data_IF_952673722619
#
_entry.id   IF_952673722619
#
_cell.length_a   1.000
_cell.length_b   1.000
_cell.length_c   1.000
_cell.angle_alpha   90.00
_cell.angle_beta   90.00
_cell.angle_gamma   90.00
#
_symmetry.space_group_name_H-M   'P 1'
#
loop_
_entity.id
_entity.type
_entity.pdbx_description
1 polymer ?
#
# COMPACT_ATOMS: atom_id res chain seq x y z
N UNK A 1 -17.49 -15.75 -3.97
CA UNK A 1 -16.67 -14.59 -3.11
C UNK A 1 -15.37 -15.33 -3.49
N UNK A 2 -14.73 -14.79 -3.94
CA UNK A 2 -13.18 -14.86 -3.91
C UNK A 2 -12.03 -14.90 -2.65
N UNK A 3 -11.50 -16.08 -2.79
CA UNK A 3 -10.78 -16.25 -1.89
C UNK A 3 -9.41 -16.17 -2.14
N UNK A 4 -8.31 -14.98 -1.02
CA UNK A 4 -7.12 -14.63 -1.29
C UNK A 4 -6.61 -14.77 -0.23
N UNK A 5 -5.13 -15.59 -0.37
CA UNK A 5 -4.51 -15.59 1.07
C UNK A 5 -3.18 -14.61 1.00
N UNK A 6 -3.59 -13.50 2.00
CA UNK A 6 -2.55 -12.33 2.04
C UNK A 6 -1.17 -12.84 2.78
N UNK A 7 -0.06 -12.70 2.16
CA UNK A 7 1.19 -12.90 2.50
C UNK A 7 2.00 -11.43 3.04
N UNK A 8 1.80 -10.78 4.21
CA UNK A 8 2.91 -9.91 4.58
C UNK A 8 3.92 -10.28 5.74
N UNK A 9 4.62 -9.55 6.18
CA UNK A 9 5.44 -9.74 7.76
C UNK A 9 4.50 -8.90 8.51
N UNK A 10 4.12 -7.80 7.88
CA UNK A 10 2.84 -7.60 8.98
C UNK A 10 3.77 -6.62 10.42
N UNK A 11 4.99 -6.80 10.50
CA UNK A 11 5.51 -6.01 11.67
C UNK A 11 5.67 -4.55 11.80
N UNK A 12 5.54 -3.66 10.51
CA UNK A 12 5.83 -2.51 10.29
C UNK A 12 4.91 -2.44 9.23
N UNK A 13 4.89 -0.60 8.81
CA UNK A 13 4.11 -0.11 7.65
C UNK A 13 5.39 -0.56 6.47
N UNK A 14 4.13 -0.62 4.83
CA UNK A 14 4.82 -0.97 4.26
C UNK A 14 3.99 -0.22 3.18
N UNK A 15 3.82 1.06 2.04
CA UNK A 15 2.66 1.40 1.87
C UNK A 15 1.85 0.97 0.74
N UNK A 16 3.11 0.01 -0.34
CA UNK A 16 2.43 -0.73 -1.25
C UNK A 16 1.42 -1.98 -1.07
N UNK A 17 2.24 -2.51 -0.20
CA UNK A 17 1.53 -3.81 0.43
C UNK A 17 0.22 -3.44 1.14
N UNK A 18 0.16 -2.33 2.13
CA UNK A 18 -0.39 -1.90 2.90
C UNK A 18 -1.81 -1.53 2.00
N UNK A 19 -1.72 -0.93 1.01
CA UNK A 19 -2.99 0.05 -0.01
C UNK A 19 -3.54 -1.22 -0.61
N UNK A 20 -2.95 -2.35 -0.80
CA UNK A 20 -3.32 -3.59 -2.06
C UNK A 20 -4.38 -4.31 -0.52
N UNK A 21 -3.70 -4.52 0.50
CA UNK A 21 -4.30 -4.86 1.88
C UNK A 21 -5.71 -4.30 1.67
N UNK A 22 -5.47 -3.16 2.28
CA UNK A 22 -6.47 -2.08 2.49
C UNK A 22 -7.48 -2.54 1.40
N UNK A 23 -7.03 -2.02 0.32
CA UNK A 23 -8.34 -2.46 -0.94
C UNK A 23 -9.24 -3.73 -0.92
N UNK A 24 -8.17 -4.58 -0.61
CA UNK A 24 -8.53 -6.39 -0.90
C UNK A 24 -9.76 -6.73 0.52
N UNK A 25 -9.48 -6.00 1.46
CA UNK A 25 -10.26 -6.01 2.88
C UNK A 25 -11.82 -4.88 2.90
N UNK A 26 -11.26 -4.05 1.75
CA UNK A 26 -12.55 -3.05 1.59
C UNK A 26 -13.47 -3.11 0.33
N UNK A 27 -12.57 -4.66 -0.53
CA UNK A 27 -13.25 -4.29 -1.61
C UNK A 27 -14.50 -5.91 -1.20
N UNK A 28 -15.84 -5.61 -1.89
CA UNK A 28 -16.96 -6.65 -2.03
C UNK A 28 -16.98 -8.15 -2.24
N UNK A 29 -17.18 -8.92 -1.88
CA UNK A 29 -16.98 -10.31 -2.56
C UNK A 29 -15.77 -10.92 -2.39
N UNK A 30 -14.97 -10.21 -1.62
CA UNK A 30 -13.31 -10.58 -1.28
C UNK A 30 -13.18 -11.23 -0.19
N UNK A 31 -12.99 -12.53 -0.08
CA UNK A 31 -12.15 -13.45 1.52
C UNK A 31 -10.84 -12.69 1.66
N UNK A 32 -10.41 -12.58 2.42
CA UNK A 32 -8.99 -12.18 2.66
C UNK A 32 -8.60 -12.95 3.78
N UNK A 33 -7.82 -13.73 3.97
CA UNK A 33 -7.15 -14.45 5.10
C UNK A 33 -5.75 -13.89 4.96
N UNK A 34 -5.65 -13.87 6.23
CA UNK A 34 -3.79 -13.25 6.52
C UNK A 34 -3.05 -14.64 7.49
N UNK A 35 -1.54 -14.54 7.25
CA UNK A 35 -1.21 -15.48 8.25
C UNK A 35 -0.39 -14.54 9.55
N UNK A 36 -0.25 -13.06 9.09
CA UNK A 36 0.71 -12.40 10.26
C UNK A 36 -0.81 -10.82 10.37
N UNK A 37 -1.28 -10.70 10.92
CA UNK A 37 -2.00 -9.40 11.62
C UNK A 37 -1.28 -7.89 11.33
N UNK A 38 -1.39 -7.27 10.17
CA UNK A 38 -1.25 -5.67 10.21
C UNK A 38 -1.98 -4.97 11.18
N UNK A 39 -1.62 -5.12 12.73
CA UNK A 39 -2.96 -4.26 13.45
C UNK A 39 -2.78 -3.00 13.41
N UNK A 40 -1.72 -2.69 12.65
CA UNK A 40 -1.23 -0.72 12.27
C UNK A 40 -2.82 -0.37 11.76
N UNK A 41 -3.42 -0.85 10.87
CA UNK A 41 -4.34 -1.45 9.65
C UNK A 41 -5.61 -0.63 10.30
N UNK A 42 -5.90 -1.51 11.52
CA UNK A 42 -7.25 -1.62 12.10
C UNK A 42 -7.25 -0.65 12.87
N UNK A 43 -8.99 0.26 12.92
CA UNK A 43 -9.22 1.34 13.58
C UNK A 43 -9.01 1.09 15.49
N UNK A 44 -8.80 -0.54 15.81
CA UNK A 44 -8.54 -0.57 17.40
C UNK A 44 -7.05 -0.13 17.76
N UNK A 45 -6.18 0.04 16.65
CA UNK A 45 -4.78 0.63 16.74
C UNK A 45 -4.44 1.88 17.75
N UNK A 46 -4.11 1.41 18.50
CA UNK A 46 -4.26 2.65 19.51
C UNK A 46 -2.57 3.64 19.83
N UNK A 47 -1.32 3.27 18.63
CA UNK A 47 -0.47 3.57 18.69
C UNK A 47 -0.05 4.85 16.87
N UNK A 48 -1.39 5.23 16.89
CA UNK A 48 -0.77 5.54 15.34
C UNK A 48 -0.18 6.97 14.97
N UNK A 49 -0.05 7.82 16.14
CA UNK A 49 0.71 9.07 15.91
C UNK A 49 2.52 8.35 16.18
N UNK A 50 2.50 7.29 16.40
CA UNK A 50 4.06 6.54 16.36
C UNK A 50 4.54 5.81 15.08
N UNK A 51 3.44 5.75 14.34
CA UNK A 51 3.80 5.25 12.84
C UNK A 51 4.66 6.79 12.34
N UNK A 52 5.12 6.38 11.22
CA UNK A 52 5.94 7.07 10.10
C UNK A 52 4.86 8.44 9.72
N UNK A 53 5.02 9.37 9.40
CA UNK A 53 3.91 10.61 9.30
C UNK A 53 2.97 10.39 9.99
N UNK A 54 3.13 10.49 11.66
CA UNK A 54 1.91 10.15 12.52
C UNK A 54 0.73 8.98 11.77
N UNK A 55 0.90 7.99 10.69
CA UNK A 55 -0.13 7.36 10.37
C UNK A 55 -1.28 7.96 9.81
N UNK A 56 -1.00 9.23 9.23
CA UNK A 56 -2.05 10.16 8.78
C UNK A 56 -2.37 9.09 7.04
N UNK A 57 -3.32 9.50 6.54
CA UNK A 57 -3.90 8.82 5.34
C UNK A 57 -4.29 7.07 4.92
N UNK A 58 -3.45 6.10 5.63
CA UNK A 58 -3.37 5.19 5.33
C UNK A 58 -3.68 4.37 6.25
N UNK A 59 -3.13 4.85 7.51
CA UNK A 59 -3.35 4.12 8.57
C UNK A 59 -4.65 3.86 9.75
N UNK A 60 -5.47 2.96 10.14
CA UNK A 60 -6.43 2.78 11.19
C UNK A 60 -7.57 3.11 10.51
N UNK A 61 -7.89 2.52 9.06
CA UNK A 61 -9.39 3.02 8.50
C UNK A 61 -9.88 1.58 8.44
N UNK A 62 -9.25 0.37 8.81
CA UNK A 62 -10.19 -1.12 8.34
C UNK A 62 -11.06 -1.21 9.58
N UNK A 63 -12.67 -1.01 9.44
CA UNK A 63 -13.67 -1.12 11.14
C UNK A 63 -13.77 -2.91 11.22
N UNK A 64 -13.29 -3.67 10.00
CA UNK A 64 -13.31 -5.21 10.37
C UNK A 64 -12.61 -5.53 11.41
N UNK A 65 -12.63 -6.97 11.85
CA UNK A 65 -11.87 -7.72 12.27
C UNK A 65 -10.96 -8.32 11.23
N UNK A 66 -9.12 -8.27 11.72
CA UNK A 66 -8.57 -9.53 11.26
C UNK A 66 -8.73 -11.21 10.93
N UNK A 67 -8.39 -11.51 9.80
CA UNK A 67 -9.23 -13.05 9.22
C UNK A 67 -7.58 -13.54 9.32
N UNK A 68 -6.69 -13.77 10.72
CA UNK A 68 -6.07 -14.35 10.44
C UNK A 68 -6.22 -15.38 10.83
N UNK A 69 -5.10 -16.76 10.38
CA UNK A 69 -5.23 -17.99 10.33
C UNK A 69 -3.72 -19.16 10.92
N UNK A 70 -4.02 -19.61 11.73
CA UNK A 70 -3.30 -20.27 12.03
C UNK A 70 -1.80 -21.09 10.66
N UNK A 71 -0.60 -20.97 11.02
CA UNK A 71 0.45 -21.48 10.04
C UNK A 71 -0.66 -23.16 9.60
N UNK A 72 -0.45 -24.39 10.44
CA UNK A 72 -0.63 -25.53 10.23
C UNK A 72 -2.26 -25.59 9.12
N UNK A 73 -3.41 -24.68 9.55
CA UNK A 73 -4.30 -24.38 8.99
C UNK A 73 -3.98 -23.77 7.27
N UNK A 74 -3.13 -22.72 7.41
CA UNK A 74 -2.56 -22.38 5.79
C UNK A 74 -2.03 -23.31 5.20
N UNK A 75 -1.07 -24.29 5.50
CA UNK A 75 -0.71 -25.22 5.07
C UNK A 75 -1.82 -26.60 4.12
N UNK A 76 -2.65 -26.28 5.30
CA UNK A 76 -3.43 -27.73 4.48
C UNK A 76 -4.46 -27.02 3.69
N UNK A 77 -4.85 -25.64 3.65
CA UNK A 77 -5.64 -24.98 2.62
C UNK A 77 -4.71 -24.84 0.94
N UNK A 78 -3.36 -24.58 1.01
CA UNK A 78 -2.63 -24.40 0.09
C UNK A 78 -2.52 -25.62 -0.66
N UNK A 79 -2.38 -27.06 0.12
CA UNK A 79 -2.36 -28.35 -0.20
C UNK A 79 -4.13 -28.67 -0.90
N UNK A 80 -4.72 -27.77 -0.30
CA UNK A 80 -6.24 -28.42 -0.94
C UNK A 80 -6.65 -27.53 -2.06
N UNK A 81 -5.57 -26.55 -2.33
CA UNK A 81 -5.81 -25.49 -3.59
C UNK A 81 -7.00 -24.72 -2.81
N UNK A 82 -7.64 -23.81 -2.00
CA UNK A 82 -8.31 -23.73 -1.52
C UNK A 82 -8.99 -21.97 -2.13
N UNK A 83 -7.42 -21.71 -2.15
CA UNK A 83 -7.94 -19.86 -2.84
C UNK A 83 -7.78 -20.24 -4.07
N UNK A 84 -8.58 -19.05 -3.97
CA UNK A 84 -8.43 -18.55 -5.97
C UNK A 84 -7.00 -17.47 -6.20
N UNK A 85 -6.72 -16.90 -5.27
CA UNK A 85 -5.18 -16.39 -5.32
C UNK A 85 -4.33 -16.25 -4.50
N UNK A 86 -2.68 -16.46 -4.76
CA UNK A 86 -1.88 -15.95 -3.43
C UNK A 86 -1.42 -14.49 -3.55
N UNK A 87 -1.35 -13.81 -2.90
CA UNK A 87 -0.59 -12.56 -3.04
C UNK A 87 0.82 -12.07 -1.74
N UNK A 88 1.37 -12.26 -2.37
CA UNK A 88 2.89 -11.59 -1.78
C UNK A 88 3.06 -9.95 -1.64
N UNK A 89 2.43 -9.44 -0.95
CA UNK A 89 2.44 -8.13 -0.47
C UNK A 89 3.56 -7.97 -0.83
N UNK A 90 4.43 -7.58 -0.37
CA UNK A 90 5.95 -7.44 -0.58
C UNK A 90 7.14 -8.54 -0.76
N UNK A 91 7.87 -8.69 -1.64
CA UNK A 91 8.52 -10.04 -1.58
C UNK A 91 9.98 -9.70 -0.90
N UNK A 92 10.22 -8.56 -1.27
CA UNK A 92 11.47 -8.36 -0.34
C UNK A 92 11.67 -8.72 1.02
N UNK A 93 9.97 -8.15 2.23
CA UNK A 93 9.91 -8.38 3.52
C UNK A 93 9.61 -9.73 3.37
N UNK A 94 8.64 -10.53 2.77
CA UNK A 94 7.98 -11.54 3.15
C UNK A 94 7.97 -12.72 2.24
N UNK A 95 9.06 -13.41 2.23
CA UNK A 95 9.20 -14.55 1.07
C UNK A 95 8.94 -16.16 1.55
N UNK A 96 8.26 -16.30 2.88
CA UNK A 96 8.02 -17.36 3.47
C UNK A 96 7.01 -18.18 3.20
N UNK A 97 6.99 -19.80 2.90
CA UNK A 97 6.47 -20.41 2.18
C UNK A 97 6.15 -20.33 0.77
N UNK A 98 7.06 -19.80 -0.12
CA UNK A 98 7.35 -19.57 -1.39
C UNK A 98 7.29 -20.76 -2.46
N UNK A 99 8.13 -21.59 -1.92
CA UNK A 99 8.11 -23.06 -2.69
C UNK A 99 6.92 -24.06 -2.62
N UNK A 100 6.30 -24.00 -1.30
CA UNK A 100 5.19 -24.06 -0.76
C UNK A 100 4.37 -24.11 -1.42
N UNK A 101 3.91 -22.56 -2.14
CA UNK A 101 2.92 -22.27 -2.53
C UNK A 101 3.10 -22.56 -4.22
N UNK A 102 3.83 -22.46 -4.72
CA UNK A 102 4.56 -22.63 -6.35
C UNK A 102 4.49 -24.37 -6.40
N UNK A 103 5.01 -24.80 -5.62
CA UNK A 103 4.35 -26.06 -5.98
C UNK A 103 3.15 -26.63 -5.95
N UNK A 104 2.01 -25.75 -5.12
CA UNK A 104 0.76 -26.02 -5.16
C UNK A 104 -0.06 -25.48 -6.31
N UNK A 105 0.29 -24.16 -6.70
CA UNK A 105 -0.72 -23.08 -7.57
C UNK A 105 0.25 -22.46 -8.59
N UNK A 106 -0.54 -22.75 -9.85
CA UNK A 106 0.29 -21.92 -10.99
C UNK A 106 0.32 -20.65 -10.93
N UNK A 107 1.18 -19.87 -12.04
CA UNK A 107 2.03 -18.89 -11.88
C UNK A 107 0.77 -17.61 -11.91
N UNK A 108 -0.43 -17.75 -12.26
CA UNK A 108 -1.61 -16.99 -12.81
C UNK A 108 -2.15 -16.71 -12.02
N UNK A 109 -1.72 -17.66 -10.87
CA UNK A 109 -2.46 -17.89 -9.27
C UNK A 109 -1.51 -17.34 -7.83
N UNK A 110 -0.46 -16.64 -8.52
CA UNK A 110 0.51 -16.17 -7.48
C UNK A 110 0.64 -14.54 -8.09
N UNK A 111 0.80 -14.08 -6.76
CA UNK A 111 1.42 -12.86 -7.50
C UNK A 111 2.06 -12.03 -6.32
N UNK A 112 3.01 -11.58 -6.66
CA UNK A 112 4.20 -10.62 -6.27
C UNK A 112 4.13 -9.56 -6.22
N UNK A 113 4.46 -8.96 -4.95
CA UNK A 113 4.77 -7.30 -5.61
C UNK A 113 5.73 -7.29 -4.55
N UNK A 114 6.86 -6.49 -5.95
CA UNK A 114 7.78 -5.57 -5.29
C UNK A 114 7.43 -4.06 -5.14
N UNK A 115 7.59 -3.38 -3.89
CA UNK A 115 7.62 -1.87 -3.61
C UNK A 115 9.01 -1.21 -3.24
N UNK A 116 9.87 -1.82 -3.54
CA UNK A 116 11.18 -1.26 -3.32
C UNK A 116 11.43 0.31 -3.89
N UNK A 117 11.98 0.64 -3.56
CA UNK A 117 12.25 2.52 -4.24
C UNK A 117 13.50 2.02 -5.34
N UNK A 118 13.69 1.51 -5.89
CA UNK A 118 14.81 0.98 -7.11
C UNK A 118 13.70 0.05 -8.21
N UNK A 119 15.02 0.06 -9.08
CA UNK A 119 14.62 -0.87 -10.73
C UNK A 119 15.12 -2.14 -11.01
N UNK A 120 15.74 -2.93 -9.66
CA UNK A 120 16.06 -4.03 -10.16
C UNK A 120 15.36 -4.87 -10.05
N UNK A 121 15.13 -5.83 -10.97
CA UNK A 121 14.28 -7.07 -11.01
C UNK A 121 15.05 -8.23 -10.31
N UNK A 122 13.75 -8.59 -9.71
CA UNK A 122 13.73 -10.14 -8.91
C UNK A 122 13.31 -11.26 -9.60
N UNK A 123 14.62 -11.80 -10.83
CA UNK A 123 14.28 -12.84 -11.90
C UNK A 123 13.57 -13.86 -11.03
N UNK A 124 13.93 -14.49 -10.41
CA UNK A 124 13.34 -15.83 -9.86
C UNK A 124 11.44 -15.31 -9.75
N UNK A 125 10.96 -14.43 -9.38
CA UNK A 125 9.48 -14.11 -9.52
C UNK A 125 9.14 -14.20 -10.52
N UNK A 126 9.58 -13.69 -11.84
CA UNK A 126 9.07 -14.01 -13.47
C UNK A 126 8.60 -14.81 -14.05
N UNK A 127 9.57 -16.10 -13.49
CA UNK A 127 9.15 -17.09 -13.83
C UNK A 127 7.67 -17.89 -13.49
N UNK A 128 7.62 -17.56 -12.51
CA UNK A 128 6.38 -18.54 -11.08
C UNK A 128 5.41 -17.81 -10.70
N UNK A 129 5.00 -16.63 -10.71
CA UNK A 129 3.92 -15.67 -10.59
C UNK A 129 3.85 -14.35 -11.65
N UNK A 130 2.73 -14.20 -11.26
CA UNK A 130 2.56 -12.31 -11.94
C UNK A 130 3.04 -11.60 -10.98
N UNK A 131 4.15 -10.54 -11.20
CA UNK A 131 5.04 -10.49 -10.87
C UNK A 131 5.08 -8.50 -11.29
N UNK A 132 4.29 -7.87 -10.09
CA UNK A 132 4.26 -6.47 -9.80
C UNK A 132 5.68 -6.09 -9.09
N UNK A 133 6.14 -4.67 -10.12
CA UNK A 133 7.33 -4.18 -10.01
C UNK A 133 6.64 -2.42 -9.84
N UNK A 134 7.21 -1.85 -8.26
CA UNK A 134 6.64 0.05 -8.42
C UNK A 134 8.37 0.13 -8.47
N UNK A 135 8.28 1.35 -9.36
CA UNK A 135 9.31 1.87 -9.89
C UNK A 135 9.96 0.81 -11.16
N UNK A 136 9.40 0.93 -12.11
CA UNK A 136 10.03 0.20 -13.69
C UNK A 136 10.13 1.64 -14.17
N UNK A 137 11.58 1.27 -14.95
CA UNK A 137 12.78 2.38 -15.37
C UNK A 137 12.00 1.92 -17.19
N UNK A 138 12.88 0.48 -17.39
CA UNK A 138 12.73 -0.27 -18.76
C UNK A 138 11.11 -0.92 -18.98
N UNK A 139 10.23 -0.77 -19.60
CA UNK A 139 9.37 -1.51 -20.68
C UNK A 139 9.60 -2.57 -20.51
N UNK A 140 9.03 -3.79 -20.15
CA UNK A 140 9.22 -5.33 -20.53
C UNK A 140 8.04 -6.15 -20.11
N UNK A 141 8.14 -7.58 -20.72
CA UNK A 141 7.07 -8.26 -20.86
C UNK A 141 7.17 -8.92 -19.01
N UNK A 142 8.18 -9.18 -18.42
CA UNK A 142 8.11 -9.35 -17.82
C UNK A 142 7.73 -9.69 -16.18
N UNK A 143 7.36 -8.48 -16.16
CA UNK A 143 6.46 -7.52 -15.27
C UNK A 143 5.69 -6.56 -15.39
N UNK A 144 4.39 -6.50 -14.83
CA UNK A 144 3.66 -5.52 -14.53
C UNK A 144 3.95 -4.73 -13.75
N UNK A 145 4.00 -3.24 -14.40
CA UNK A 145 3.82 -1.87 -13.45
C UNK A 145 2.95 -1.72 -12.73
N UNK A 146 3.13 -1.24 -11.65
CA UNK A 146 2.29 -0.97 -10.60
C UNK A 146 2.46 0.33 -9.17
N UNK A 147 1.95 1.30 -9.64
CA UNK A 147 1.76 2.40 -8.62
C UNK A 147 1.34 2.13 -7.04
N UNK A 148 1.83 3.63 -6.34
CA UNK A 148 0.70 3.33 -4.65
C UNK A 148 -0.61 3.91 -5.30
N UNK A 149 -1.78 3.88 -4.83
CA UNK A 149 -3.03 4.25 -4.47
C UNK A 149 -3.34 4.45 -3.25
N UNK A 150 -4.80 5.23 -2.98
CA UNK A 150 -5.40 5.80 -2.37
C UNK A 150 -6.84 5.29 -1.99
N UNK A 151 -7.01 4.79 -1.43
CA UNK A 151 -8.97 4.67 -0.59
C UNK A 151 -9.72 5.52 -1.41
N UNK A 152 -10.48 5.15 -2.34
CA UNK A 152 -11.26 6.17 -2.38
C UNK A 152 -12.01 6.86 -2.05
N UNK A 153 -12.60 6.26 -0.60
CA UNK A 153 -13.15 7.28 0.68
C UNK A 153 -12.71 8.25 1.26
N UNK A 154 -11.12 8.73 0.99
CA UNK A 154 -10.85 9.92 1.22
C UNK A 154 -10.90 10.40 0.36
N UNK A 155 -11.11 10.59 -0.79
CA UNK A 155 -10.47 11.91 -1.81
C UNK A 155 -11.75 12.40 -1.98
N UNK A 156 -11.68 14.02 -1.84
CA UNK A 156 -12.68 14.95 -1.72
C UNK A 156 -13.55 14.66 -3.23
N UNK A 157 -15.07 14.45 -2.49
CA UNK A 157 -15.84 14.78 -3.75
C UNK A 157 -16.02 16.09 -4.86
N UNK A 158 -15.57 17.10 -4.39
CA UNK A 158 -15.14 18.27 -5.13
C UNK A 158 -14.00 18.84 -4.57
N UNK A 159 -13.54 19.93 -5.35
CA UNK A 159 -12.24 20.51 -5.45
C UNK A 159 -12.75 22.10 -4.47
N UNK A 160 -12.03 21.72 -3.26
CA UNK A 160 -12.73 23.23 -2.22
C UNK A 160 -12.06 24.14 -3.07
N UNK A 161 -12.64 25.49 -2.68
CA UNK A 161 -12.51 26.45 -2.63
C UNK A 161 -10.67 26.75 -1.99
N UNK A 162 -10.07 27.62 -3.20
CA UNK A 162 -8.37 27.92 -3.21
C UNK A 162 -8.49 29.18 -2.16
N UNK A 163 -7.34 29.13 -1.00
CA UNK A 163 -7.34 30.38 -0.34
C UNK A 163 -5.66 30.60 -0.37
N UNK A 164 -5.20 29.54 -0.34
CA UNK A 164 -3.54 29.67 -0.40
C UNK A 164 -3.01 29.45 -1.91
N UNK A 165 -1.97 30.15 -2.36
CA UNK A 165 -1.21 29.41 -3.49
C UNK A 165 -0.53 28.26 -2.99
N UNK A 166 0.14 28.05 -2.29
CA UNK A 166 1.40 26.76 -1.51
C UNK A 166 0.36 26.64 0.21
N UNK A 167 0.70 24.92 0.04
CA UNK A 167 0.77 24.74 1.62
C UNK A 167 1.70 24.62 1.44
N UNK A 168 1.41 24.51 3.83
CA UNK A 168 2.23 24.54 4.28
C UNK A 168 3.67 23.82 4.22
N UNK A 169 3.40 22.44 4.13
CA UNK A 169 4.11 21.23 4.23
C UNK A 169 5.83 21.46 3.04
N UNK A 170 6.56 21.40 3.59
CA UNK A 170 7.21 21.19 2.79
C UNK A 170 8.61 20.09 2.55
N UNK A 171 8.71 19.24 1.91
CA UNK A 171 9.38 18.19 2.05
C UNK A 171 11.20 18.35 2.39
N UNK A 172 11.38 17.62 3.53
CA UNK A 172 12.74 17.74 3.84
C UNK A 172 12.75 18.88 5.12
N UNK A 173 12.03 20.35 5.11
CA UNK A 173 11.99 21.10 5.80
C UNK A 173 11.33 20.54 7.00
N UNK A 174 11.88 20.08 8.08
CA UNK A 174 11.54 19.20 9.65
C UNK A 174 10.56 20.92 10.28
N UNK A 175 10.87 21.83 10.15
CA UNK A 175 10.37 22.91 10.98
C UNK A 175 8.63 22.82 10.32
N UNK A 176 8.19 22.50 8.93
CA UNK A 176 7.21 22.60 8.56
C UNK A 176 6.22 21.54 8.41
N UNK A 177 6.75 20.38 9.57
CA UNK A 177 5.99 19.25 9.62
C UNK A 177 5.11 19.62 11.24
N UNK A 178 4.12 20.46 11.36
CA UNK A 178 3.88 21.22 12.34
C UNK A 178 2.19 20.33 12.57
N UNK A 179 1.48 19.61 11.98
CA UNK A 179 -0.06 18.87 12.01
C UNK A 179 -0.16 17.80 12.78
N UNK A 180 -0.48 18.21 14.09
CA UNK A 180 -1.20 16.93 14.91
C UNK A 180 -2.19 16.26 14.51
N UNK A 181 -3.16 16.63 14.08
CA UNK A 181 -4.14 16.09 13.01
C UNK A 181 -3.91 15.80 11.60
N UNK A 182 -4.67 14.71 11.18
CA UNK A 182 -4.76 14.31 10.21
C UNK A 182 -5.81 15.55 9.23
N UNK A 183 -6.67 16.31 9.92
CA UNK A 183 -7.74 16.96 9.20
C UNK A 183 -7.23 18.48 8.71
N UNK A 184 -6.23 18.59 9.89
CA UNK A 184 -5.79 20.41 9.64
C UNK A 184 -4.97 20.08 8.25
N UNK A 185 -3.66 19.22 8.15
CA UNK A 185 -2.73 18.46 7.13
C UNK A 185 -3.90 18.52 5.88
N UNK A 186 -4.88 17.49 5.80
CA UNK A 186 -5.76 18.02 4.68
C UNK A 186 -6.68 19.32 4.23
N UNK A 187 -6.95 20.34 5.70
CA UNK A 187 -7.33 20.97 5.18
C UNK A 187 -6.49 22.16 4.79
N UNK A 188 -5.06 21.93 4.92
CA UNK A 188 -4.12 22.93 4.46
C UNK A 188 -3.87 22.86 3.17
N UNK A 189 -3.67 21.62 2.26
CA UNK A 189 -3.88 21.15 1.08
C UNK A 189 -5.27 21.37 0.20
N UNK A 190 -6.02 21.19 0.85
CA UNK A 190 -7.73 21.66 0.35
C UNK A 190 -7.75 23.09 -0.24
N UNK A 191 -7.09 23.93 0.99
CA UNK A 191 -7.55 25.49 0.46
C UNK A 191 -6.08 25.84 -0.14
N UNK A 192 -5.20 25.00 -0.41
CA UNK A 192 -3.83 25.20 -1.46
C UNK A 192 -4.21 24.71 -3.02
N UNK A 193 -3.88 25.69 -3.58
CA UNK A 193 -3.63 25.86 -4.99
C UNK A 193 -2.41 24.67 -5.33
N UNK A 194 -1.10 24.65 -4.82
CA UNK A 194 -0.28 23.94 -5.21
C UNK A 194 0.67 23.56 -3.74
N UNK A 195 0.55 22.04 -3.77
CA UNK A 195 1.69 21.27 -2.65
C UNK A 195 3.16 20.91 -2.92
N UNK A 196 3.89 21.35 -2.08
CA UNK A 196 5.60 20.99 -3.20
C UNK A 196 5.73 19.88 -2.64
N UNK A 197 6.26 19.07 -3.46
CA UNK A 197 6.92 17.68 -3.50
C UNK A 197 8.01 17.56 -4.39
N UNK A 198 8.61 16.23 -4.48
CA UNK A 198 9.67 15.69 -5.16
C UNK A 198 9.67 14.01 -4.56
N UNK A 199 10.80 14.13 -5.76
CA UNK A 199 11.35 12.71 -5.79
C UNK A 199 11.81 12.05 -4.07
N UNK A 200 11.21 10.86 -3.83
CA UNK A 200 11.73 10.37 -2.43
C UNK A 200 12.19 8.82 -2.70
N UNK A 201 13.77 8.83 -3.04
CA UNK A 201 13.96 7.21 -3.70
C UNK A 201 13.55 6.83 -4.96
N UNK A 202 12.44 6.57 -5.15
CA UNK A 202 11.56 6.61 -6.71
C UNK A 202 10.83 7.89 -6.99
N UNK A 203 9.96 7.53 -7.61
CA UNK A 203 9.14 9.22 -7.75
C UNK A 203 7.67 8.87 -7.95
N UNK A 204 7.32 7.56 -7.01
CA UNK A 204 6.32 6.93 -6.55
C UNK A 204 6.01 7.47 -4.90
N UNK A 205 5.48 8.03 -4.69
CA UNK A 205 5.68 8.51 -3.34
C UNK A 205 4.16 8.83 -2.48
N UNK A 206 3.76 8.16 -1.20
CA UNK A 206 2.25 8.56 -1.05
C UNK A 206 1.96 10.07 -0.88
N UNK A 207 3.07 11.09 -0.32
CA UNK A 207 2.49 12.46 -0.60
C UNK A 207 2.20 13.12 -1.74
N UNK A 208 2.25 12.36 -3.23
CA UNK A 208 1.59 12.60 -4.36
C UNK A 208 0.09 12.66 -4.53
N UNK A 209 -0.21 11.38 -3.71
CA UNK A 209 -1.69 11.20 -3.80
C UNK A 209 -2.17 11.83 -2.32
N UNK A 210 -1.41 12.31 -1.69
CA UNK A 210 -2.08 13.19 -0.12
C UNK A 210 -2.52 14.31 -0.56
N UNK A 211 -1.35 15.28 -1.95
CA UNK A 211 -2.03 16.26 -1.95
C UNK A 211 -3.57 16.08 -3.25
N UNK A 212 -3.10 15.08 -4.22
CA UNK A 212 -4.10 15.12 -4.92
C UNK A 212 -5.17 14.60 -4.27
N UNK A 213 -5.31 13.48 -3.45
CA UNK A 213 -6.67 13.16 -3.06
C UNK A 213 -7.66 14.60 -2.38
N UNK A 214 -7.21 15.34 -1.50
CA UNK A 214 -7.46 16.60 -0.96
C UNK A 214 -7.49 17.86 -2.19
N UNK A 215 -7.32 17.59 -3.61
CA UNK A 215 -7.81 19.22 -4.78
C UNK A 215 -6.91 19.46 -5.03
N UNK A 216 -5.65 19.15 -4.56
CA UNK A 216 -4.27 20.07 -5.06
C UNK A 216 -3.54 19.70 -5.95
N UNK A 217 -2.79 20.75 -6.33
CA UNK A 217 -1.96 20.25 -7.53
C UNK A 217 -0.30 20.02 -7.01
N UNK A 218 0.11 18.70 -7.14
CA UNK A 218 1.87 18.65 -7.08
C UNK A 218 2.43 19.91 -7.46
N UNK A 219 3.56 20.00 -7.03
CA UNK A 219 4.31 20.84 -7.54
C UNK A 219 5.79 20.11 -7.49
N UNK A 220 6.79 19.67 -8.31
CA UNK A 220 7.72 19.04 -8.06
C UNK A 220 8.77 20.10 -8.16
N UNK A 221 9.87 19.99 -7.39
CA UNK A 221 10.79 21.14 -6.96
C UNK A 221 12.46 20.44 -8.06
N UNK A 222 12.31 19.32 -8.55
CA UNK A 222 13.65 18.47 -8.94
C UNK A 222 13.54 18.46 -10.44
#
# INVERSE_FOLDING_TARGET
MLKVLFLSKADRPDYLCDMIYHGLKTTEGILVEEVNTPHYMYSYYMAQSALYGKGFTMYCHLKSYPTCIPLPEMKRRVEKKYYDFVIYGSVHRFEKYYDLISAHYSKDRIITVDGEDEDRLELRFTSNSTYYKRELSVETNLVEPINFCIPESLIVENVPAKTKRVAHIVPGELSTYIFDRVEDYYRDYQTSIFGITRKKAGWDCLRHYEILLNGCIPYFID
#
